data_IF_167820364796
#
_entry.id   IF_167820364796
#
_cell.length_a   1.000
_cell.length_b   1.000
_cell.length_c   1.000
_cell.angle_alpha   90.00
_cell.angle_beta   90.00
_cell.angle_gamma   90.00
#
_symmetry.space_group_name_H-M   'P 1'
#
loop_
_entity.id
_entity.type
_entity.pdbx_description
1 polymer ?
#
# COMPACT_ATOMS: atom_id res chain seq x y z
N UNK A 1 3.40 -7.07 -14.72
CA UNK A 1 4.53 -5.87 -14.26
C UNK A 1 4.74 -6.03 -12.89
N UNK A 2 5.77 -6.11 -11.75
CA UNK A 2 5.82 -5.82 -10.78
C UNK A 2 5.89 -4.99 -10.07
N UNK A 3 5.79 -4.04 -8.81
CA UNK A 3 6.36 -3.04 -8.94
C UNK A 3 7.93 -2.40 -8.32
N UNK A 4 8.13 -2.09 -7.97
CA UNK A 4 9.55 -1.70 -7.38
C UNK A 4 9.74 -2.39 -6.13
N UNK A 5 11.40 -3.70 -6.06
CA UNK A 5 11.18 -4.46 -5.19
C UNK A 5 11.65 -4.37 -3.76
N UNK A 6 11.36 -2.70 -3.71
CA UNK A 6 11.77 -1.70 -2.11
C UNK A 6 11.15 -2.72 -1.17
N UNK A 7 12.41 -3.64 -0.89
CA UNK A 7 12.26 -4.19 0.65
C UNK A 7 11.74 -3.55 1.91
N UNK A 8 11.58 -2.06 2.17
CA UNK A 8 11.47 -1.67 3.40
C UNK A 8 9.57 -1.11 3.15
N UNK A 9 9.10 -1.45 1.58
CA UNK A 9 7.78 -0.93 1.60
C UNK A 9 7.04 -1.51 1.67
N UNK A 10 7.66 -3.30 1.26
CA UNK A 10 7.09 -4.73 1.46
C UNK A 10 7.24 -5.05 1.96
N UNK A 11 7.31 -5.15 3.68
CA UNK A 11 7.23 -5.96 4.98
C UNK A 11 6.85 -7.28 4.95
N UNK A 12 5.36 -7.45 4.48
CA UNK A 12 4.77 -8.71 4.08
C UNK A 12 4.94 -9.55 2.81
N UNK A 13 5.72 -9.36 1.52
CA UNK A 13 6.50 -9.96 0.93
C UNK A 13 7.56 -10.23 0.67
N UNK A 14 8.33 -9.76 2.13
CA UNK A 14 10.26 -9.84 2.28
C UNK A 14 10.75 -11.13 2.17
N UNK A 15 10.29 -12.27 2.25
CA UNK A 15 10.86 -13.39 2.25
C UNK A 15 10.90 -13.75 0.48
N UNK A 16 9.54 -13.63 -0.14
CA UNK A 16 9.46 -13.86 -1.58
C UNK A 16 10.32 -12.69 -2.21
N UNK A 17 10.43 -11.41 -2.26
CA UNK A 17 11.45 -10.42 -2.88
C UNK A 17 12.94 -11.12 -2.69
N UNK A 18 13.01 -11.74 -1.44
CA UNK A 18 14.60 -12.27 -1.89
C UNK A 18 15.19 -13.67 -2.00
N UNK A 19 13.92 -14.67 -1.91
CA UNK A 19 14.39 -15.95 -2.97
C UNK A 19 13.90 -15.37 -4.56
N UNK A 20 13.29 -14.34 -4.66
CA UNK A 20 13.44 -13.91 -6.18
C UNK A 20 14.92 -13.32 -6.53
N UNK A 21 15.30 -12.27 -5.63
CA UNK A 21 16.71 -11.64 -5.99
C UNK A 21 17.68 -12.73 -6.06
N UNK A 22 17.50 -13.72 -5.04
CA UNK A 22 18.98 -15.00 -5.06
C UNK A 22 18.91 -15.29 -6.63
N UNK A 23 17.38 -15.77 -6.94
CA UNK A 23 17.18 -16.67 -8.57
C UNK A 23 17.89 -15.57 -9.28
N UNK A 24 17.76 -14.43 -9.47
CA UNK A 24 18.48 -13.78 -10.13
C UNK A 24 19.90 -13.81 -10.42
N UNK A 25 20.07 -13.48 -8.71
CA UNK A 25 22.12 -13.66 -8.93
C UNK A 25 22.34 -15.28 -9.09
N UNK A 26 21.49 -16.50 -9.03
CA UNK A 26 21.71 -17.39 -9.24
C UNK A 26 21.76 -18.15 -10.80
N UNK A 27 21.10 -17.31 -11.38
CA UNK A 27 20.74 -17.22 -12.50
C UNK A 27 20.79 -16.28 -13.26
N UNK A 28 21.61 -15.06 -13.69
CA UNK A 28 21.68 -13.71 -14.97
C UNK A 28 21.39 -14.37 -15.97
N UNK A 29 21.78 -15.12 -16.82
CA UNK A 29 21.38 -16.04 -17.62
C UNK A 29 19.66 -16.29 -17.93
N UNK A 30 19.57 -17.32 -16.87
CA UNK A 30 18.55 -18.13 -16.71
C UNK A 30 17.42 -16.99 -16.21
N UNK A 31 17.35 -15.60 -15.63
CA UNK A 31 16.26 -14.60 -15.89
C UNK A 31 15.45 -14.70 -17.19
N UNK A 32 16.79 -14.29 -17.90
CA UNK A 32 15.74 -14.30 -19.33
C UNK A 32 14.80 -15.23 -19.77
N UNK A 33 15.59 -16.63 -19.32
CA UNK A 33 14.92 -18.18 -20.10
C UNK A 33 13.54 -17.99 -19.09
N UNK A 34 12.72 -17.47 -18.28
CA UNK A 34 11.85 -17.89 -17.54
C UNK A 34 12.27 -18.70 -16.12
N UNK A 35 13.87 -18.78 -15.97
CA UNK A 35 14.09 -19.63 -14.32
C UNK A 35 13.18 -19.38 -13.38
N UNK A 36 13.12 -18.15 -13.45
CA UNK A 36 12.52 -17.08 -11.82
C UNK A 36 11.16 -16.91 -11.83
N UNK A 37 10.59 -17.37 -13.29
CA UNK A 37 9.02 -17.18 -13.28
C UNK A 37 7.91 -17.13 -12.15
N UNK A 38 8.12 -18.75 -11.69
CA UNK A 38 7.47 -19.14 -10.55
C UNK A 38 7.16 -18.25 -9.23
N UNK A 39 8.56 -18.09 -8.90
CA UNK A 39 8.74 -16.64 -7.67
C UNK A 39 8.51 -15.52 -8.36
N UNK A 40 8.46 -15.36 -9.80
CA UNK A 40 7.66 -13.60 -10.17
C UNK A 40 6.15 -13.90 -9.70
N UNK A 41 5.53 -14.91 -10.06
CA UNK A 41 4.34 -15.32 -10.19
C UNK A 41 3.76 -15.00 -8.50
N UNK A 42 4.34 -16.01 -7.80
CA UNK A 42 4.23 -15.51 -5.95
C UNK A 42 4.39 -14.38 -5.64
N UNK A 43 5.69 -13.64 -6.08
CA UNK A 43 5.70 -12.12 -5.97
C UNK A 43 4.30 -11.07 -5.97
N UNK A 44 4.14 -11.52 -7.61
CA UNK A 44 3.10 -10.92 -8.03
C UNK A 44 1.47 -10.98 -7.12
N UNK A 45 1.51 -12.33 -6.89
CA UNK A 45 0.44 -12.38 -5.94
C UNK A 45 0.46 -11.65 -4.61
N UNK A 46 1.23 -11.84 -3.96
CA UNK A 46 1.91 -10.73 -2.61
C UNK A 46 1.49 -9.70 -2.43
N UNK A 47 2.17 -8.82 -4.09
CA UNK A 47 1.80 -7.59 -3.76
C UNK A 47 0.48 -7.00 -4.37
N UNK A 48 -0.60 -7.95 -4.75
CA UNK A 48 -1.74 -7.53 -4.87
C UNK A 48 -2.56 -7.93 -3.36
N UNK A 49 -2.28 -8.62 -2.90
CA UNK A 49 -2.70 -8.77 -1.69
C UNK A 49 -2.44 -7.92 -0.59
N UNK A 50 -1.13 -7.70 -0.67
CA UNK A 50 -0.77 -6.18 0.05
C UNK A 50 -1.63 -5.08 0.06
N UNK A 51 -1.24 -5.08 -1.07
CA UNK A 51 -1.71 -3.68 -2.32
C UNK A 51 -3.53 -3.62 -1.69
N UNK A 52 -4.15 -4.47 -1.53
CA UNK A 52 -5.81 -4.57 -1.24
C UNK A 52 -6.20 -4.68 -0.03
N UNK A 53 -5.00 -5.20 0.91
CA UNK A 53 -5.42 -4.63 2.36
C UNK A 53 -5.18 -3.54 2.72
N UNK A 54 -4.25 -2.48 2.49
CA UNK A 54 -3.62 -1.60 2.24
C UNK A 54 -4.26 -0.25 2.06
N UNK A 55 -5.44 -0.85 0.41
CA UNK A 55 -6.44 0.07 -0.18
C UNK A 55 -7.59 -0.23 1.33
N UNK A 56 -7.77 -1.55 1.99
CA UNK A 56 -8.96 -1.51 2.41
C UNK A 56 -8.96 -0.07 3.92
N UNK A 57 -7.33 -0.67 4.96
CA UNK A 57 -7.04 0.36 5.69
C UNK A 57 -7.22 1.77 5.23
N UNK A 58 -6.56 2.29 4.28
CA UNK A 58 -6.98 3.37 3.85
C UNK A 58 -8.50 4.00 3.27
N UNK A 59 -8.90 3.22 3.26
CA UNK A 59 -10.75 3.84 2.70
C UNK A 59 -11.04 3.50 3.99
N UNK A 60 -11.06 2.77 5.13
CA UNK A 60 -11.68 2.78 6.63
C UNK A 60 -11.20 4.44 6.82
N UNK A 61 -9.82 4.37 6.97
CA UNK A 61 -9.50 5.48 7.56
C UNK A 61 -10.07 6.79 6.85
N UNK A 62 -9.84 6.84 5.61
CA UNK A 62 -10.30 8.09 5.11
C UNK A 62 -11.76 8.07 5.26
N UNK A 63 -12.60 7.36 5.72
CA UNK A 63 -14.37 7.52 5.36
C UNK A 63 -14.84 7.66 6.84
N UNK A 64 -13.60 7.43 8.39
CA UNK A 64 -13.40 8.14 9.25
C UNK A 64 -13.14 9.14 9.33
N UNK A 65 -12.17 9.88 8.91
CA UNK A 65 -11.88 11.44 8.68
C UNK A 65 -12.76 12.41 7.98
N UNK A 66 -13.55 11.59 6.52
CA UNK A 66 -14.99 12.03 6.18
C UNK A 66 -15.61 12.36 7.24
N UNK A 67 -16.33 11.53 8.10
CA UNK A 67 -17.43 11.42 8.70
C UNK A 67 -16.90 13.17 10.03
N UNK A 68 -15.40 12.95 10.63
CA UNK A 68 -15.07 14.07 11.25
C UNK A 68 -15.10 15.16 10.91
N UNK A 69 -14.77 15.60 9.55
CA UNK A 69 -14.81 16.38 8.37
C UNK A 69 -15.80 17.33 8.66
N UNK A 70 -16.92 16.37 8.24
CA UNK A 70 -18.43 16.70 8.12
C UNK A 70 -19.18 16.86 9.40
N UNK A 71 -18.73 16.30 10.47
CA UNK A 71 -19.41 16.86 11.72
C UNK A 71 -18.77 18.18 12.10
N UNK A 72 -17.69 18.58 11.98
CA UNK A 72 -17.01 19.67 12.58
C UNK A 72 -17.68 20.64 11.63
N UNK A 73 -17.77 20.66 10.25
CA UNK A 73 -18.43 21.50 9.38
C UNK A 73 -19.91 22.11 9.64
N UNK A 74 -20.71 21.03 10.07
CA UNK A 74 -21.90 20.84 10.60
C UNK A 74 -21.76 21.90 11.83
N UNK A 75 -21.15 21.77 12.92
CA UNK A 75 -20.77 22.07 13.99
C UNK A 75 -20.34 24.14 13.88
N UNK A 76 -19.41 24.11 13.19
CA UNK A 76 -18.59 25.64 12.33
C UNK A 76 -20.01 26.27 11.49
N UNK A 77 -20.79 25.12 11.08
CA UNK A 77 -21.78 26.51 10.22
C UNK A 77 -22.60 26.63 10.83
N UNK A 78 -23.21 26.16 12.04
CA UNK A 78 -24.20 26.15 13.44
C UNK A 78 -23.93 27.48 14.10
N UNK A 79 -22.58 27.40 14.44
CA UNK A 79 -21.90 28.69 15.55
C UNK A 79 -22.01 30.00 14.49
N UNK A 80 -23.08 31.03 15.31
CA UNK A 80 -22.75 32.28 14.67
C UNK A 80 -21.23 32.80 14.33
N UNK A 81 -21.40 34.13 13.38
CA UNK A 81 -20.44 34.53 13.38
C UNK A 81 -19.19 35.21 14.18
N UNK A 82 -19.97 35.74 15.55
CA UNK A 82 -19.52 35.82 17.03
C UNK A 82 -18.36 34.91 17.58
N UNK A 83 -18.27 33.37 17.57
CA UNK A 83 -17.55 32.27 17.75
C UNK A 83 -16.40 32.05 17.11
N UNK A 84 -15.94 32.81 15.58
CA UNK A 84 -15.38 32.31 14.89
C UNK A 84 -13.73 32.86 14.74
N UNK A 85 -14.02 33.84 15.81
CA UNK A 85 -12.86 34.97 16.34
C UNK A 85 -11.77 34.17 17.16
N UNK A 86 -11.91 33.22 17.84
CA UNK A 86 -11.20 32.19 18.65
C UNK A 86 -10.58 31.14 18.56
N UNK A 87 -10.40 30.76 17.52
CA UNK A 87 -9.25 30.03 17.51
C UNK A 87 -8.57 30.27 16.18
#
# INVERSE_FOLDING_TARGET
>A
MHPPLTLHKHPMCAEIIEEFQKCHIDHPIGKFFGKCTDLKIKLDQCFREEKALKRKANFEESKKLKERLQAFRKETADKGPEEKNFV
#
